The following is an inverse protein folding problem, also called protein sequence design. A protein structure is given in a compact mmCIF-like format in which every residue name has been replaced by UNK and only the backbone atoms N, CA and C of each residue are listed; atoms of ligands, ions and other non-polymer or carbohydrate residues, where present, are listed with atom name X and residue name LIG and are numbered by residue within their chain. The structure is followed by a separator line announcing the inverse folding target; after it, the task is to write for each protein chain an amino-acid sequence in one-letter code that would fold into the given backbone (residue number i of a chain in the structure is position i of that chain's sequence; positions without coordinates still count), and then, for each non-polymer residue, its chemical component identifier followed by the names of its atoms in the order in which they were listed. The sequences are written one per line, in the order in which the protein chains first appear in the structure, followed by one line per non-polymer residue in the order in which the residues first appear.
data_IF_497203579129
#
_entry.id   IF_497203579129
#
_cell.length_a   1.000
_cell.length_b   1.000
_cell.length_c   1.000
_cell.angle_alpha   90.00
_cell.angle_beta   90.00
_cell.angle_gamma   90.00
#
_symmetry.space_group_name_H-M   'P 1'
#
loop_
_entity.id
_entity.type
_entity.pdbx_description
1 polymer ?
#
# COMPACT_ATOMS: atom_id res chain seq x y z
N UNK A 1 13.11 -15.81 -3.26
CA UNK A 1 11.43 -14.99 -3.63
C UNK A 1 10.56 -16.36 -4.70
N UNK A 2 11.75 -16.62 -5.37
CA UNK A 2 10.51 -18.37 -6.21
C UNK A 2 9.54 -19.09 -4.23
N UNK A 3 10.17 -19.16 -3.64
CA UNK A 3 9.40 -19.93 -1.87
C UNK A 3 8.34 -18.79 -1.90
N UNK A 4 8.48 -17.89 -1.71
CA UNK A 4 7.39 -16.96 -1.57
C UNK A 4 6.67 -16.96 -2.39
N UNK A 5 6.64 -17.14 -3.53
CA UNK A 5 5.80 -16.99 -4.75
C UNK A 5 4.87 -17.91 -4.82
N UNK A 6 5.99 -19.36 -4.65
CA UNK A 6 4.79 -20.64 -4.23
C UNK A 6 4.17 -20.89 -3.32
N UNK A 7 4.50 -20.05 -1.96
CA UNK A 7 3.88 -20.03 -0.85
C UNK A 7 2.58 -19.11 -1.07
N UNK A 8 2.02 -18.50 -1.88
CA UNK A 8 0.88 -17.60 -2.34
C UNK A 8 -0.15 -18.46 -3.70
N UNK A 9 0.62 -19.35 -4.28
CA UNK A 9 0.06 -19.95 -5.32
C UNK A 9 -1.43 -20.04 -4.58
N UNK A 10 -2.09 -20.00 -5.82
CA UNK A 10 -3.46 -20.61 -4.89
C UNK A 10 -4.34 -19.37 -4.37
N UNK A 11 -3.65 -18.39 -3.96
CA UNK A 11 -4.61 -17.28 -3.44
C UNK A 11 -5.20 -16.93 -4.79
N UNK A 12 -6.78 -16.94 -5.02
CA UNK A 12 -7.37 -16.31 -5.87
C UNK A 12 -8.78 -15.14 -5.50
N UNK A 13 -9.24 -14.36 -6.11
CA UNK A 13 -9.97 -13.33 -6.19
C UNK A 13 -11.07 -13.43 -7.15
N UNK A 14 -12.52 -13.07 -6.70
CA UNK A 14 -13.40 -12.58 -8.15
C UNK A 14 -12.92 -11.46 -8.94
N UNK A 15 -12.18 -10.36 -8.21
CA UNK A 15 -11.94 -9.39 -9.24
C UNK A 15 -10.16 -9.01 -9.26
N UNK A 16 -9.35 -10.34 -8.78
CA UNK A 16 -8.33 -10.31 -8.63
C UNK A 16 -7.47 -10.49 -7.73
N UNK A 17 -6.00 -10.40 -7.73
CA UNK A 17 -5.11 -10.10 -6.80
C UNK A 17 -4.53 -9.34 -6.94
N UNK A 18 -3.68 -8.37 -6.43
CA UNK A 18 -3.07 -7.17 -7.02
C UNK A 18 -2.25 -7.11 -5.33
N UNK A 19 -0.92 -6.78 -6.32
CA UNK A 19 0.25 -6.17 -5.24
C UNK A 19 0.94 -4.50 -5.56
N UNK A 20 1.39 -4.39 -4.44
CA UNK A 20 3.02 -3.60 -4.97
C UNK A 20 3.97 -3.82 -4.42
N UNK A 21 5.40 -3.60 -4.51
CA UNK A 21 6.17 -3.54 -4.06
C UNK A 21 6.78 -2.77 -2.97
N UNK A 22 7.37 -3.45 -2.00
CA UNK A 22 7.98 -2.69 -0.95
C UNK A 22 9.72 -2.64 -1.11
N UNK A 23 9.94 -1.95 0.27
CA UNK A 23 11.72 -1.27 -0.12
C UNK A 23 12.59 -2.50 -0.09
N UNK A 24 12.31 -3.72 0.52
CA UNK A 24 12.74 -5.13 0.50
C UNK A 24 12.69 -5.73 -0.65
N UNK A 25 11.87 -5.70 -1.25
CA UNK A 25 11.39 -6.30 -3.02
C UNK A 25 12.76 -5.30 -3.46
N UNK A 26 12.75 -4.02 -3.75
CA UNK A 26 13.78 -3.28 -4.19
C UNK A 26 15.37 -3.61 -3.69
N UNK A 27 16.03 -3.71 -2.51
CA UNK A 27 16.97 -4.00 -2.11
C UNK A 27 17.26 -5.36 -2.72
N UNK A 28 16.66 -6.24 -2.93
CA UNK A 28 16.39 -7.95 -3.80
C UNK A 28 16.79 -7.44 -5.15
N UNK A 29 15.66 -7.47 -6.04
CA UNK A 29 15.46 -7.76 -7.27
C UNK A 29 13.74 -7.10 -7.70
N UNK A 30 13.59 -5.85 -7.92
CA UNK A 30 11.98 -5.76 -8.28
C UNK A 30 11.55 -6.39 -9.21
N UNK A 31 11.97 -6.30 -10.55
CA UNK A 31 12.10 -7.26 -11.38
C UNK A 31 11.64 -8.89 -11.25
N UNK A 32 12.24 -9.32 -10.81
CA UNK A 32 12.52 -10.85 -10.04
C UNK A 32 11.37 -11.26 -9.60
N UNK A 33 10.69 -9.88 -8.47
CA UNK A 33 9.91 -10.39 -7.29
C UNK A 33 8.52 -10.21 -7.96
N UNK A 34 8.46 -8.93 -8.92
CA UNK A 34 7.38 -9.02 -10.10
C UNK A 34 7.07 -10.04 -10.71
N UNK A 35 7.88 -10.87 -11.10
CA UNK A 35 7.83 -12.06 -12.16
C UNK A 35 7.34 -12.99 -11.34
N UNK A 36 7.70 -13.42 -9.82
CA UNK A 36 7.23 -14.38 -10.05
C UNK A 36 5.82 -13.93 -8.92
N UNK A 37 5.84 -13.34 -8.64
CA UNK A 37 4.37 -12.74 -8.21
C UNK A 37 2.87 -12.62 -9.52
N UNK A 38 3.59 -12.54 -10.65
CA UNK A 38 2.66 -12.76 -11.94
C UNK A 38 2.49 -14.19 -12.20
N UNK A 39 3.96 -15.00 -12.29
CA UNK A 39 3.92 -16.54 -12.76
C UNK A 39 2.68 -17.53 -11.77
N UNK A 40 2.63 -16.60 -10.47
CA UNK A 40 1.43 -17.37 -9.51
C UNK A 40 0.10 -16.18 -9.51
N UNK A 41 -0.44 -15.99 -10.27
CA UNK A 41 -1.14 -14.72 -10.86
C UNK A 41 -1.84 -13.41 -10.49
N UNK A 42 -0.65 -13.20 -9.75
CA UNK A 42 -0.94 -11.50 -8.99
C UNK A 42 -0.77 -10.57 -9.86
N UNK A 43 -1.67 -9.54 -9.79
CA UNK A 43 -1.14 -8.41 -10.68
C UNK A 43 -0.45 -7.30 -9.91
N UNK A 44 1.11 -7.11 -10.12
CA UNK A 44 2.08 -6.02 -9.76
C UNK A 44 1.65 -4.73 -10.08
N UNK A 45 1.43 -3.99 -9.50
CA UNK A 45 0.71 -2.78 -9.69
C UNK A 45 2.48 -1.53 -9.89
N UNK A 46 2.55 -1.07 -10.55
CA UNK A 46 3.90 0.26 -10.70
C UNK A 46 3.16 1.20 -11.38
N UNK A 47 2.82 2.45 -10.57
CA UNK A 47 2.25 3.47 -10.83
C UNK A 47 1.32 3.36 -11.88
N UNK A 48 0.34 1.86 -11.68
CA UNK A 48 -0.66 1.84 -12.29
C UNK A 48 -1.41 1.85 -11.69
N UNK A 49 -3.05 2.09 -12.81
CA UNK A 49 -4.23 1.57 -12.01
C UNK A 49 -4.88 0.49 -12.54
N UNK A 50 -5.81 -0.19 -12.02
CA UNK A 50 -6.60 -1.34 -12.44
C UNK A 50 -8.06 -0.85 -11.96
N UNK A 51 -8.73 -0.74 -13.12
CA UNK A 51 -10.42 -0.61 -12.70
C UNK A 51 -11.03 -1.84 -12.40
N UNK A 52 -11.81 -2.00 -11.24
CA UNK A 52 -12.40 -2.71 -10.54
C UNK A 52 -14.35 -2.38 -11.02
N UNK A 53 -14.77 -3.28 -11.98
CA UNK A 53 -16.05 -3.08 -11.61
C UNK A 53 -17.12 -3.92 -10.89
N UNK A 54 -18.40 -3.55 -10.79
CA UNK A 54 -19.16 -4.33 -9.69
C UNK A 54 -20.58 -3.41 -10.44
N UNK A 55 -21.27 -4.06 -10.75
CA UNK A 55 -23.28 -3.53 -10.98
C UNK A 55 -23.28 -2.10 -11.76
N UNK A 56 -22.24 -2.02 -12.50
CA UNK A 56 -22.39 -0.43 -12.82
C UNK A 56 -21.34 0.48 -12.46
N UNK A 57 -20.70 0.15 -11.13
CA UNK A 57 -20.30 1.28 -10.55
C UNK A 57 -18.67 0.58 -10.76
N UNK A 58 -17.98 1.51 -10.06
CA UNK A 58 -16.11 1.34 -10.73
C UNK A 58 -15.85 1.86 -9.47
N UNK A 59 -14.38 1.09 -8.71
CA UNK A 59 -13.70 1.64 -8.25
C UNK A 59 -11.93 0.87 -8.52
N UNK A 60 -11.32 2.38 -8.38
CA UNK A 60 -9.54 2.14 -9.22
C UNK A 60 -8.89 2.01 -7.83
N UNK A 61 -7.98 0.80 -8.37
CA UNK A 61 -6.59 0.62 -7.72
C UNK A 61 -5.06 1.52 -8.10
N UNK A 62 -4.68 2.24 -7.36
CA UNK A 62 -3.72 2.91 -8.33
C UNK A 62 -2.84 2.20 -7.26
N UNK A 63 -2.23 1.45 -7.37
CA UNK A 63 -0.68 0.53 -7.31
C UNK A 63 0.33 1.76 -7.33
N UNK A 64 1.79 2.10 -6.21
CA UNK A 64 2.29 3.26 -6.92
C UNK A 64 3.77 2.18 -6.10
N UNK A 65 4.83 2.51 -6.80
CA UNK A 65 6.25 2.20 -6.90
C UNK A 65 6.41 2.68 -5.21
N UNK A 66 7.76 1.76 -4.32
CA UNK A 66 8.09 2.20 -3.45
C UNK A 66 8.48 3.34 -3.32
N UNK A 67 8.82 4.27 -2.53
CA UNK A 67 9.32 5.89 -2.06
C UNK A 67 10.52 5.94 -1.75
N UNK A 68 11.17 5.39 -1.41
CA UNK A 68 12.80 4.85 -1.85
C UNK A 68 13.59 5.19 -3.02
N UNK A 69 12.97 4.60 -3.72
CA UNK A 69 13.22 4.79 -5.31
C UNK A 69 12.97 6.44 -5.77
N UNK A 70 11.91 7.37 -5.44
CA UNK A 70 11.78 8.35 -5.61
C UNK A 70 12.88 9.47 -5.43
N UNK A 71 13.59 10.12 -6.04
CA UNK A 71 14.66 11.06 -5.98
C UNK A 71 13.78 12.70 -6.02
N UNK A 72 12.48 12.67 -7.17
CA UNK A 72 12.34 14.29 -7.26
C UNK A 72 10.63 13.84 -6.90
N UNK A 73 9.97 14.49 -5.94
CA UNK A 73 8.44 14.19 -5.37
C UNK A 73 7.95 15.25 -6.53
N UNK A 74 8.07 16.24 -6.83
CA UNK A 74 7.37 16.94 -7.80
C UNK A 74 7.10 16.67 -9.26
N UNK A 75 8.12 16.21 -9.30
CA UNK A 75 7.88 14.87 -10.69
C UNK A 75 7.34 14.19 -10.98
N UNK A 76 7.20 13.06 -9.88
CA UNK A 76 6.90 11.85 -9.57
C UNK A 76 5.19 12.21 -9.13
N UNK A 77 4.95 13.45 -8.74
CA UNK A 77 3.31 13.53 -7.87
C UNK A 77 2.42 14.41 -9.72
N UNK A 78 3.53 15.10 -10.26
CA UNK A 78 3.14 15.27 -11.61
C UNK A 78 2.71 13.78 -12.47
N UNK A 79 3.78 13.56 -12.44
CA UNK A 79 3.81 12.21 -13.38
C UNK A 79 2.04 11.46 -12.56
N UNK A 80 2.57 10.59 -11.43
CA UNK A 80 0.85 10.47 -11.08
C UNK A 80 -0.37 11.12 -11.71
N UNK A 81 -0.41 12.34 -11.35
CA UNK A 81 -1.50 12.98 -11.55
C UNK A 81 -2.06 12.94 -13.16
N UNK A 82 -1.10 12.88 -14.03
CA UNK A 82 -0.82 12.69 -15.35
C UNK A 82 -1.68 11.02 -15.54
N UNK A 83 -1.39 10.56 -14.97
CA UNK A 83 -1.86 8.64 -14.98
C UNK A 83 -3.16 8.51 -14.45
N UNK A 84 -3.24 9.28 -13.55
CA UNK A 84 -4.72 9.73 -12.66
C UNK A 84 -5.77 10.16 -13.70
N UNK A 85 -5.31 11.15 -14.52
CA UNK A 85 -6.33 12.74 -14.97
C UNK A 85 -7.21 11.65 -15.78
N UNK A 86 -6.69 10.59 -16.89
CA UNK A 86 -7.71 9.75 -17.94
C UNK A 86 -8.74 9.88 -17.09
N UNK A 87 -9.16 9.35 -15.85
CA UNK A 87 -9.74 8.12 -15.27
C UNK A 87 -10.45 9.17 -13.98
N UNK A 88 -10.59 10.33 -14.38
CA UNK A 88 -11.10 10.70 -12.71
C UNK A 88 -12.30 11.25 -13.37
N UNK A 89 -13.13 11.07 -12.22
CA UNK A 89 -14.43 11.11 -12.24
C UNK A 89 -15.26 9.63 -12.70
N UNK A 90 -14.46 8.87 -12.72
CA UNK A 90 -14.38 7.15 -12.88
C UNK A 90 -14.86 6.16 -11.86
N UNK A 91 -15.40 6.99 -10.72
CA UNK A 91 -15.59 6.55 -9.45
C UNK A 91 -13.85 6.54 -8.17
N UNK A 92 -14.51 5.92 -7.10
CA UNK A 92 -13.57 6.53 -6.41
C UNK A 92 -12.12 5.16 -6.18
N UNK A 93 -11.02 6.67 -5.99
CA UNK A 93 -9.60 5.68 -6.04
C UNK A 93 -9.18 6.12 -4.95
N UNK A 94 -8.45 4.18 -4.54
CA UNK A 94 -8.08 3.69 -3.75
C UNK A 94 -6.26 3.80 -4.04
N UNK A 95 -5.62 4.23 -3.05
CA UNK A 95 -4.26 4.03 -3.44
C UNK A 95 -3.72 2.68 -2.59
N UNK A 96 -2.76 2.08 -3.17
CA UNK A 96 -2.08 1.19 -2.60
C UNK A 96 -0.73 1.63 -2.71
N UNK A 97 0.49 1.36 -1.80
CA UNK A 97 1.70 1.91 -1.63
C UNK A 97 2.43 1.22 -0.29
N UNK A 98 3.25 0.85 -0.41
CA UNK A 98 4.06 -0.41 0.55
C UNK A 98 4.18 1.28 2.13
N UNK A 99 4.93 2.48 1.89
CA UNK A 99 4.99 3.10 3.10
C UNK A 99 3.55 4.03 3.15
N UNK A 100 2.90 3.93 4.13
CA UNK A 100 2.36 5.44 4.77
C UNK A 100 2.77 6.83 4.44
N UNK A 101 4.46 6.44 4.63
CA UNK A 101 4.76 8.15 4.36
C UNK A 101 4.82 8.62 3.39
N UNK A 102 4.19 8.02 2.33
CA UNK A 102 4.31 8.45 0.75
C UNK A 102 2.63 9.34 1.16
N UNK A 103 1.68 8.87 1.97
CA UNK A 103 0.34 10.09 2.32
C UNK A 103 0.52 11.52 1.58
N UNK A 104 1.34 12.11 2.90
CA UNK A 104 1.27 13.48 2.71
C UNK A 104 2.15 14.35 1.82
N UNK A 105 3.02 13.25 0.63
CA UNK A 105 3.51 13.79 -0.44
C UNK A 105 2.86 13.93 -1.92
N UNK A 106 1.39 12.95 -1.65
CA UNK A 106 0.45 12.82 -3.14
C UNK A 106 -0.79 13.70 -2.61
N UNK A 107 -1.05 13.70 -1.35
CA UNK A 107 -1.71 14.32 -0.75
C UNK A 107 -1.81 16.02 -0.55
N UNK A 108 -2.97 16.87 -0.09
CA UNK A 108 -2.72 18.42 0.01
C UNK A 108 -1.74 18.87 -0.99
N UNK A 109 -1.20 20.29 -1.85
CA UNK A 109 -0.85 20.63 -2.65
C UNK A 109 -0.24 20.22 -4.14
N UNK A 110 0.01 18.70 -3.62
CA UNK A 110 0.60 17.85 -4.86
C UNK A 110 -0.44 17.30 -4.80
N UNK A 111 -1.94 16.91 -4.60
CA UNK A 111 -3.28 15.97 -4.99
C UNK A 111 -3.07 15.31 -6.29
N UNK A 112 -3.06 14.58 -5.79
CA UNK A 112 -2.74 13.30 -7.67
C UNK A 112 -4.55 13.18 -8.04
N UNK A 113 -5.25 13.20 -7.56
CA UNK A 113 -6.54 13.38 -7.88
C UNK A 113 -7.72 14.03 -6.77
N UNK A 114 -9.09 13.84 -7.09
CA UNK A 114 -9.83 14.72 -6.20
C UNK A 114 -10.74 13.33 -5.85
N UNK A 115 -10.93 12.55 -6.57
CA UNK A 115 -11.34 11.08 -5.96
C UNK A 115 -10.63 10.37 -5.14
N UNK A 116 -9.63 10.44 -4.77
CA UNK A 116 -8.78 9.79 -3.67
C UNK A 116 -9.38 9.55 -2.41
N UNK A 117 -9.93 8.27 -2.04
CA UNK A 117 -10.76 8.02 -0.96
C UNK A 117 -9.63 7.58 -0.18
N UNK A 118 -9.05 6.30 -0.16
CA UNK A 118 -8.20 5.87 0.85
C UNK A 118 -7.29 5.53 0.35
N UNK A 119 -6.31 5.25 1.11
CA UNK A 119 -4.73 4.91 1.39
C UNK A 119 -4.76 3.49 1.96
N UNK A 120 -3.96 2.59 1.12
CA UNK A 120 -3.98 1.33 2.14
C UNK A 120 -2.08 1.39 2.11
N UNK A 121 -1.57 1.12 3.26
CA UNK A 121 -0.62 0.50 3.55
C UNK A 121 0.10 0.03 4.48
N UNK A 122 1.46 -0.92 4.22
CA UNK A 122 1.97 -1.74 5.23
C UNK A 122 3.49 -1.04 5.75
N UNK A 123 4.46 -1.80 5.55
CA UNK A 123 5.89 -1.18 5.86
C UNK A 123 6.21 -0.91 7.17
N UNK A 124 5.29 -0.73 8.56
CA UNK A 124 5.38 -0.14 9.36
C UNK A 124 5.56 -1.54 10.73
N UNK A 125 4.96 -2.71 10.19
CA UNK A 125 4.95 -4.03 11.05
C UNK A 125 4.58 -3.85 11.87
N UNK A 126 3.42 -2.67 12.59
CA UNK A 126 3.19 -2.08 13.56
C UNK A 126 3.94 -1.72 14.68
N UNK A 127 5.32 -1.30 14.09
CA UNK A 127 6.10 -1.47 15.21
C UNK A 127 6.97 -2.46 15.63
N UNK A 128 6.23 -3.85 15.46
CA UNK A 128 6.73 -5.29 15.55
C UNK A 128 6.99 -5.68 16.81
N UNK A 129 7.60 -4.51 17.81
CA UNK A 129 7.76 -4.72 19.15
C UNK A 129 6.47 -3.97 19.71
N UNK A 130 5.89 -3.87 20.80
CA UNK A 130 4.59 -2.95 21.42
C UNK A 130 4.96 -3.18 22.83
N UNK A 131 5.38 -2.05 23.39
CA UNK A 131 5.88 -2.29 24.87
C UNK A 131 4.43 -1.04 25.80
N UNK A 132 3.82 -1.92 26.75
CA UNK A 132 2.72 -1.67 27.39
C UNK A 132 3.28 0.17 27.61
N UNK A 133 2.32 1.15 27.85
CA UNK A 133 2.44 2.24 28.24
C UNK A 133 3.41 3.40 27.25
N UNK A 134 4.24 2.37 26.37
CA UNK A 134 5.24 3.40 25.82
C UNK A 134 5.33 3.03 24.16
N UNK A 135 4.00 1.92 23.75
CA UNK A 135 3.87 1.75 22.55
C UNK A 135 5.17 1.24 21.67
N UNK A 136 5.23 1.41 20.78
CA UNK A 136 6.45 1.10 19.48
C UNK A 136 7.43 1.74 19.68
N UNK A 137 8.55 1.33 20.54
CA UNK A 137 10.18 2.25 20.54
C UNK A 137 10.18 2.27 18.81
N UNK A 138 10.20 1.95 18.07
CA UNK A 138 10.51 2.07 16.76
C UNK A 138 9.82 1.59 15.95
N UNK A 139 9.70 2.82 14.97
CA UNK A 139 8.15 2.55 13.67
C UNK A 139 9.76 3.01 12.73
N UNK A 140 9.28 2.62 11.65
CA UNK A 140 9.95 2.54 10.69
C UNK A 140 9.09 3.81 9.44
N UNK A 141 8.94 5.03 10.03
CA UNK A 141 8.30 5.75 9.84
C UNK A 141 8.79 7.43 10.18
N UNK A 142 8.39 8.53 9.33
CA UNK A 142 8.92 9.51 9.20
C UNK A 142 7.81 10.45 10.59
N UNK A 143 6.98 9.42 10.57
CA UNK A 143 5.45 10.36 11.32
C UNK A 143 5.10 9.70 12.79
N UNK A 144 6.63 8.53 13.03
CA UNK A 144 6.06 8.24 14.21
C UNK A 144 4.93 7.07 14.53
N UNK A 145 4.21 7.63 15.65
CA UNK A 145 3.42 6.73 16.26
C UNK A 145 2.02 6.87 15.14
N UNK A 146 1.87 8.08 14.35
CA UNK A 146 0.95 8.57 13.86
C UNK A 146 0.36 6.85 12.37
N UNK A 147 1.27 6.94 11.93
CA UNK A 147 0.61 5.55 10.92
C UNK A 147 1.46 4.25 11.01
N UNK A 148 1.27 3.92 12.62
CA UNK A 148 2.27 2.89 13.39
C UNK A 148 1.15 1.49 12.54
N UNK A 149 -0.18 1.68 13.05
CA UNK A 149 -1.38 0.36 12.54
C UNK A 149 -2.28 1.13 12.53
N UNK A 150 -3.36 0.29 11.70
CA UNK A 150 -4.94 0.54 11.52
C UNK A 150 -5.39 1.85 10.76
N UNK A 151 -6.84 2.29 11.24
CA UNK A 151 -7.74 3.51 10.61
C UNK A 151 -6.99 4.36 10.99
N UNK A 152 -6.27 5.21 10.37
CA UNK A 152 -6.38 6.91 10.38
C UNK A 152 -7.14 7.47 9.89
N UNK A 153 -7.92 8.44 10.42
CA UNK A 153 -8.51 9.72 9.71
C UNK A 153 -7.48 10.88 9.54
N UNK A 154 -6.85 11.04 8.30
CA UNK A 154 -5.98 11.76 8.15
C UNK A 154 -6.72 13.49 7.24
N UNK A 155 -6.68 14.61 7.65
CA UNK A 155 -7.86 15.51 6.72
C UNK A 155 -7.87 15.64 5.49
N UNK A 156 -6.94 14.95 5.04
CA UNK A 156 -7.03 15.24 3.34
C UNK A 156 -7.48 13.52 2.75
N UNK A 157 -7.22 12.48 3.43
CA UNK A 157 -7.53 10.89 3.06
C UNK A 157 -7.94 9.99 3.91
N UNK A 158 -8.54 9.00 3.95
CA UNK A 158 -8.49 8.20 4.93
C UNK A 158 -7.47 7.13 4.14
N UNK A 159 -6.60 6.33 5.62
CA UNK A 159 -5.44 5.81 6.28
C UNK A 159 -5.48 4.73 6.53
N UNK A 160 -5.64 3.53 5.89
CA UNK A 160 -5.19 1.79 6.93
C UNK A 160 -3.71 1.47 6.68
N UNK A 161 -3.15 0.95 7.91
CA UNK A 161 -1.96 0.87 7.56
C UNK A 161 -2.30 -0.92 8.37
N UNK A 162 -1.81 -1.79 7.28
CA UNK A 162 -1.87 -3.38 8.20
C UNK A 162 -0.63 -3.15 8.56
N UNK A 163 -0.49 -4.03 9.98
CA UNK A 163 0.89 -4.65 10.56
C UNK A 163 1.06 -5.75 9.74
N UNK A 164 0.51 -6.40 8.85
CA UNK A 164 1.00 -7.71 7.78
C UNK A 164 1.47 -8.81 8.70
N UNK A 165 2.27 -9.80 7.82
CA UNK A 165 2.14 -11.13 8.35
C UNK A 165 3.93 -11.30 8.78
N UNK A 166 4.63 -10.63 8.09
CA UNK A 166 5.98 -10.88 8.07
C UNK A 166 6.67 -10.09 9.52
N UNK A 167 8.10 -10.17 9.32
CA UNK A 167 9.13 -9.65 10.23
C UNK A 167 10.27 -8.70 9.94
N UNK A 168 10.52 -7.49 10.38
CA UNK A 168 11.46 -7.17 9.88
C UNK A 168 13.00 -6.80 10.79
N UNK A 169 14.03 -7.09 10.53
CA UNK A 169 15.45 -7.02 11.12
C UNK A 169 15.35 -8.42 12.14
N UNK A 170 14.32 -8.35 13.55
CA UNK A 170 13.99 -9.05 14.11
C UNK A 170 12.97 -10.54 13.66
N UNK A 171 13.48 -11.64 14.24
CA UNK A 171 12.01 -12.76 13.51
C UNK A 171 11.51 -12.84 14.98
N UNK A 172 11.22 -11.66 15.26
CA UNK A 172 9.86 -12.26 16.76
C UNK A 172 8.59 -11.02 16.15
N UNK A 173 7.99 -10.99 16.77
CA UNK A 173 6.67 -9.97 17.65
C UNK A 173 6.61 -9.77 18.56
N UNK A 174 6.05 -9.00 19.59
CA UNK A 174 5.65 -8.64 20.92
C UNK A 174 4.95 -7.70 20.88
N UNK A 175 3.45 -8.10 21.34
CA UNK A 175 2.14 -7.47 21.58
C UNK A 175 2.02 -6.68 20.07
N UNK A 176 2.00 -7.16 19.13
CA UNK A 176 2.11 -6.78 17.73
C UNK A 176 1.45 -8.43 16.61
N UNK A 177 0.23 -9.16 17.24
CA UNK A 177 0.09 -10.19 16.34
C UNK A 177 0.16 -9.82 14.54
N UNK A 178 0.50 -11.32 14.24
CA UNK A 178 0.46 -11.08 12.83
C UNK A 178 -0.77 -10.58 12.16
N UNK A 179 -0.97 -9.76 10.76
CA UNK A 179 -2.17 -9.27 10.97
C UNK A 179 -2.73 -9.37 9.23
N UNK A 180 -4.11 -10.48 8.66
CA UNK A 180 -4.56 -10.15 7.68
C UNK A 180 -5.69 -9.27 7.46
N UNK A 181 -6.11 -8.06 7.29
CA UNK A 181 -6.90 -7.58 7.47
C UNK A 181 -7.82 -7.55 6.13
N UNK A 182 -9.40 -7.34 6.76
CA UNK A 182 -10.25 -7.36 5.65
C UNK A 182 -11.07 -6.27 5.94
N UNK A 183 -11.38 -5.37 4.41
CA UNK A 183 -11.75 -4.14 4.56
C UNK A 183 -13.23 -4.11 3.91
N UNK A 184 -14.55 -3.60 4.57
CA UNK A 184 -15.78 -3.76 3.63
C UNK A 184 -15.55 -2.11 3.35
N UNK A 185 -15.49 -2.36 1.83
CA UNK A 185 -15.98 -0.77 1.12
C UNK A 185 -17.22 -0.21 0.60
N UNK A 186 -18.38 0.53 1.47
CA UNK A 186 -19.46 0.91 0.56
C UNK A 186 -19.75 2.24 0.07
N UNK A 187 -20.87 2.09 -0.86
CA UNK A 187 -21.15 3.39 -1.08
C UNK A 187 -21.67 3.98 -0.76
N UNK A 188 -21.82 5.63 -0.14
CA UNK A 188 -22.62 5.92 0.38
C UNK A 188 -24.35 6.55 -0.43
#
# INVERSE_FOLDING_TARGET
METIAENLRGITARYGVYAVLGNHDGLYDDAEVRRQLERVGFRVLVNEIAVIEKNGSNVRLFGLQDHLHISNWDEFAARLKSIAAPTEGQGDLIVLEHSPDVVTKITGNLQISKDLRLFLAGHTHGGQINLPIFGAPLVPSNYGQKYVKGFVRDPQVDVFVTTGIGTSLLPLRFMVPPEIAVLEIQSE
#
